data_IF_988073316497
#
_entry.id   IF_988073316497
#
_cell.length_a   1.000
_cell.length_b   1.000
_cell.length_c   1.000
_cell.angle_alpha   90.00
_cell.angle_beta   90.00
_cell.angle_gamma   90.00
#
_symmetry.space_group_name_H-M   'P 1'
#
loop_
_entity.id
_entity.type
_entity.pdbx_description
1 polymer ?
#
# COMPACT_ATOMS: atom_id res chain seq x y z
N UNK A 1 3.45 17.67 15.65
CA UNK A 1 1.77 17.07 14.52
C UNK A 1 2.75 17.47 13.46
N UNK A 2 2.61 18.49 12.73
CA UNK A 2 2.98 18.87 11.05
C UNK A 2 3.63 17.12 10.59
N UNK A 3 5.41 17.12 10.98
CA UNK A 3 5.69 16.17 10.53
C UNK A 3 5.35 14.54 9.92
N UNK A 4 4.33 14.00 11.68
CA UNK A 4 3.62 13.22 11.44
C UNK A 4 1.99 13.07 10.67
N UNK A 5 1.63 14.00 10.21
CA UNK A 5 0.14 14.06 9.23
C UNK A 5 1.41 13.82 7.78
N UNK A 6 2.14 14.98 7.86
CA UNK A 6 2.91 14.20 6.50
C UNK A 6 3.84 13.22 6.17
N UNK A 7 3.83 12.59 6.93
CA UNK A 7 4.53 10.94 7.12
C UNK A 7 3.24 10.43 7.10
N UNK A 8 2.21 10.42 7.69
CA UNK A 8 0.73 9.69 7.02
C UNK A 8 0.12 9.48 5.59
N UNK A 9 0.18 10.97 5.23
CA UNK A 9 -0.22 11.19 4.30
C UNK A 9 0.82 11.01 3.05
N UNK A 10 1.68 10.90 2.78
CA UNK A 10 3.26 10.41 2.20
C UNK A 10 3.64 8.91 1.73
N UNK A 11 3.59 8.71 3.43
CA UNK A 11 3.87 7.54 3.16
C UNK A 11 3.26 5.58 3.45
N UNK A 12 2.06 6.42 4.32
CA UNK A 12 0.94 4.98 4.27
C UNK A 12 -0.36 5.38 3.29
N UNK A 13 -0.69 6.76 3.25
CA UNK A 13 -1.61 6.68 2.55
C UNK A 13 -1.75 6.72 0.82
N UNK A 14 -0.46 6.62 0.70
CA UNK A 14 -0.21 6.55 -1.39
C UNK A 14 0.58 5.32 -1.36
N UNK A 15 -0.13 4.49 -2.37
CA UNK A 15 0.46 3.24 -2.76
C UNK A 15 1.69 3.91 -3.65
N UNK A 16 2.98 3.51 -3.21
CA UNK A 16 4.15 4.03 -4.28
C UNK A 16 5.02 2.87 -4.69
N UNK A 17 5.52 3.00 -5.67
CA UNK A 17 7.04 1.83 -5.79
C UNK A 17 7.66 2.10 -4.39
N UNK A 18 8.33 0.74 -4.43
CA UNK A 18 9.21 0.55 -3.16
C UNK A 18 10.60 1.38 -3.43
N UNK A 19 10.89 1.23 -4.63
CA UNK A 19 12.23 1.65 -4.60
C UNK A 19 12.15 3.68 -4.98
N UNK A 20 11.38 3.94 -5.91
CA UNK A 20 11.25 5.03 -6.05
C UNK A 20 11.02 6.36 -5.47
N UNK A 21 9.49 5.89 -5.01
CA UNK A 21 8.89 6.23 -4.15
C UNK A 21 7.69 7.02 -5.01
N UNK A 22 7.67 6.76 -6.46
CA UNK A 22 6.70 7.25 -7.35
C UNK A 22 5.07 6.91 -7.00
N UNK A 23 4.19 7.36 -6.70
CA UNK A 23 3.15 7.25 -6.43
C UNK A 23 2.26 6.49 -7.88
N UNK A 24 1.57 5.57 -7.67
CA UNK A 24 1.36 4.75 -8.43
C UNK A 24 -0.35 5.38 -9.21
N UNK A 25 -0.69 5.42 -9.89
CA UNK A 25 -2.19 6.21 -10.40
C UNK A 25 -3.05 5.56 -11.42
N UNK A 26 -2.29 4.28 -11.67
CA UNK A 26 -3.27 3.74 -13.23
C UNK A 26 -3.18 2.07 -12.77
N UNK A 27 -4.51 1.83 -12.12
CA UNK A 27 -4.79 0.29 -11.69
C UNK A 27 -5.23 -0.20 -13.20
N UNK A 28 -4.92 -1.28 -13.82
CA UNK A 28 -5.08 -2.21 -14.77
C UNK A 28 -6.14 -3.34 -14.31
N UNK A 29 -6.56 -3.37 -13.46
CA UNK A 29 -7.06 -4.98 -12.95
C UNK A 29 -5.73 -5.60 -12.47
N UNK A 30 -4.71 -5.81 -12.87
CA UNK A 30 -3.26 -7.05 -12.47
C UNK A 30 -2.83 -6.16 -11.30
N UNK A 31 -2.41 -7.24 -10.03
CA UNK A 31 -1.97 -6.72 -9.07
C UNK A 31 -0.50 -7.12 -8.90
N UNK A 32 0.44 -7.44 -10.10
CA UNK A 32 1.59 -7.75 -10.37
C UNK A 32 1.99 -5.86 -10.62
N UNK A 33 1.93 -5.35 -10.20
CA UNK A 33 2.48 -3.63 -10.42
C UNK A 33 4.03 -3.51 -11.05
N UNK A 34 3.62 -2.80 -11.94
CA UNK A 34 4.74 -1.88 -12.72
C UNK A 34 5.44 -0.61 -12.25
N UNK A 35 6.40 -0.22 -12.04
CA UNK A 35 6.32 1.27 -11.73
C UNK A 35 6.85 2.21 -13.35
N UNK A 36 5.89 3.30 -13.67
CA UNK A 36 6.32 4.12 -14.71
C UNK A 36 7.73 4.89 -14.78
N UNK A 37 8.26 4.82 -13.48
CA UNK A 37 9.52 5.57 -13.91
C UNK A 37 11.06 4.93 -13.35
N UNK A 38 10.74 4.25 -13.16
CA UNK A 38 11.98 2.85 -12.79
C UNK A 38 11.84 1.33 -12.91
N UNK A 39 12.62 0.40 -13.22
CA UNK A 39 12.23 -1.03 -13.19
C UNK A 39 11.88 -1.83 -12.38
N UNK A 40 11.05 -1.06 -11.75
CA UNK A 40 10.86 -2.30 -10.19
C UNK A 40 9.36 -2.55 -10.56
N UNK A 41 9.11 -3.94 -10.46
CA UNK A 41 8.06 -4.48 -10.09
C UNK A 41 7.74 -4.70 -8.90
N UNK A 42 6.49 -4.46 -8.29
CA UNK A 42 6.21 -4.70 -7.33
C UNK A 42 4.66 -5.26 -6.80
N UNK A 43 4.78 -5.82 -5.36
CA UNK A 43 3.19 -6.48 -5.22
C UNK A 43 2.25 -5.40 -4.72
N UNK A 44 1.18 -5.07 -5.50
CA UNK A 44 0.11 -4.30 -5.35
C UNK A 44 -0.59 -4.88 -3.67
N UNK A 45 -0.52 -6.00 -3.10
CA UNK A 45 -1.14 -6.52 -2.34
C UNK A 45 -0.38 -5.88 -0.92
N UNK A 46 0.78 -6.02 -0.41
CA UNK A 46 2.20 -5.49 0.42
C UNK A 46 2.93 -4.70 0.49
N UNK A 47 3.06 -3.81 -1.42
CA UNK A 47 4.39 -3.04 -1.66
C UNK A 47 5.60 -3.72 -1.72
N UNK A 48 5.85 -5.45 -1.55
CA UNK A 48 6.90 -5.83 -1.32
C UNK A 48 7.70 -5.33 -2.84
N UNK A 49 9.01 -4.89 -2.91
CA UNK A 49 9.57 -4.99 -4.39
C UNK A 49 10.29 -6.39 -4.91
N UNK A 50 9.41 -6.51 -6.02
CA UNK A 50 9.97 -7.84 -6.69
C UNK A 50 10.84 -7.81 -7.63
N UNK A 51 11.64 -6.82 -7.79
CA UNK A 51 12.70 -6.87 -9.10
C UNK A 51 11.66 -6.41 -10.46
N UNK A 52 11.77 -7.98 -11.51
CA UNK A 52 11.40 -7.65 -12.62
C UNK A 52 10.44 -8.25 -12.95
N UNK A 53 9.68 -8.77 -11.88
CA UNK A 53 8.58 -9.68 -12.02
C UNK A 53 7.82 -9.78 -10.42
N UNK A 54 6.86 -9.42 -10.22
CA UNK A 54 5.46 -9.77 -9.22
C UNK A 54 4.78 -10.25 -9.11
N UNK A 55 4.19 -11.33 -10.36
CA UNK A 55 3.43 -12.32 -10.55
C UNK A 55 3.45 -13.51 -9.67
N UNK A 56 4.52 -13.93 -9.40
CA UNK A 56 4.65 -15.14 -8.25
C UNK A 56 4.77 -14.83 -6.94
N UNK A 57 5.18 -13.41 -6.58
CA UNK A 57 4.70 -12.68 -5.07
C UNK A 57 3.36 -12.81 -4.76
N UNK A 58 2.86 -11.93 -5.84
CA UNK A 58 1.04 -11.55 -5.93
C UNK A 58 0.40 -13.03 -5.58
N UNK A 59 0.46 -13.97 -6.49
CA UNK A 59 -0.47 -14.85 -6.24
C UNK A 59 -0.57 -15.85 -4.63
N UNK A 60 0.97 -15.27 -4.35
CA UNK A 60 1.00 -16.06 -3.12
C UNK A 60 1.17 -15.21 -1.94
N UNK A 61 1.07 -14.05 -1.87
CA UNK A 61 0.71 -12.95 -1.37
C UNK A 61 -0.08 -13.09 0.50
N UNK A 62 0.94 -13.40 1.75
CA UNK A 62 -0.11 -13.11 2.79
C UNK A 62 -1.03 -12.49 2.71
N UNK A 63 -1.26 -11.04 2.13
CA UNK A 63 -1.98 -10.14 2.43
C UNK A 63 -3.09 -9.97 1.49
N UNK A 64 -2.81 -10.86 0.26
CA UNK A 64 -4.01 -11.40 -0.91
C UNK A 64 -5.44 -11.64 -0.54
N UNK A 65 -6.31 -10.91 -0.70
CA UNK A 65 -7.59 -11.75 -0.16
C UNK A 65 -7.97 -12.97 -0.21
N UNK A 66 -8.29 -13.97 0.97
CA UNK A 66 -8.83 -15.25 0.29
C UNK A 66 -10.02 -15.15 -0.44
N UNK A 67 -10.50 -16.21 -1.14
CA UNK A 67 -11.41 -16.40 -2.08
C UNK A 67 -11.27 -15.78 -3.51
N UNK A 68 -10.44 -15.07 -3.65
CA UNK A 68 -10.59 -14.91 -4.98
C UNK A 68 -9.72 -15.85 -6.20
N UNK A 69 -10.98 -15.53 -7.37
CA UNK A 69 -10.95 -16.58 -8.18
C UNK A 69 -9.43 -16.32 -9.38
N UNK A 70 -9.43 -15.25 -9.52
CA UNK A 70 -8.27 -14.85 -10.18
C UNK A 70 -6.73 -14.71 -9.26
N UNK A 71 -5.85 -15.19 -9.56
CA UNK A 71 -4.21 -14.70 -8.86
C UNK A 71 -4.04 -13.45 -8.88
N UNK A 72 -4.06 -12.89 -10.04
CA UNK A 72 -3.64 -11.70 -10.49
C UNK A 72 -4.51 -10.55 -10.68
N UNK A 73 -5.57 -10.87 -11.12
CA UNK A 73 -7.01 -10.11 -12.04
C UNK A 73 -8.17 -9.78 -10.80
N UNK A 74 -8.01 -8.61 -10.65
CA UNK A 74 -9.38 -7.91 -9.88
C UNK A 74 -9.87 -6.75 -9.99
N UNK A 75 -11.29 -6.66 -9.43
CA UNK A 75 -12.07 -5.11 -9.34
C UNK A 75 -11.77 -4.67 -9.18
N UNK A 76 -11.25 -3.07 -9.74
CA UNK A 76 -10.90 -1.78 -8.60
C UNK A 76 -11.20 -1.78 -7.61
N UNK A 77 -12.87 -2.21 -7.42
CA UNK A 77 -13.04 -2.25 -5.80
C UNK A 77 -12.61 -2.69 -5.01
N UNK A 78 -11.85 -4.09 -4.92
CA UNK A 78 -11.60 -5.10 -4.48
C UNK A 78 -10.14 -4.44 -4.12
N UNK A 79 -9.48 -4.18 -5.09
CA UNK A 79 -8.38 -3.39 -4.69
C UNK A 79 -7.86 -2.37 -3.64
N UNK A 80 -9.14 -1.14 -4.13
CA UNK A 80 -9.59 -0.23 -3.14
C UNK A 80 -9.76 -0.51 -1.89
N UNK A 81 -10.51 -1.46 -1.62
CA UNK A 81 -10.97 -2.18 -0.04
C UNK A 81 -9.75 -2.52 0.54
N UNK A 82 -9.01 -3.51 -0.15
CA UNK A 82 -7.80 -4.07 0.48
C UNK A 82 -6.73 -3.17 1.30
N UNK A 83 -7.03 -1.76 0.62
CA UNK A 83 -5.83 -1.15 0.64
C UNK A 83 -6.71 -0.08 1.35
N UNK A 84 -8.15 0.44 1.58
CA UNK A 84 -8.12 1.21 2.81
C UNK A 84 -8.17 0.56 4.00
N UNK A 85 -8.19 -0.98 4.17
CA UNK A 85 -8.15 -1.50 5.62
C UNK A 85 -6.62 -1.75 6.16
N UNK A 86 -6.17 -2.18 4.50
CA UNK A 86 -4.16 -2.32 4.67
C UNK A 86 -3.76 -1.41 5.73
N UNK A 87 -3.61 0.14 4.88
CA UNK A 87 -3.32 1.50 5.53
C UNK A 87 -4.04 2.39 7.08
N UNK A 88 -5.45 1.60 6.94
CA UNK A 88 -6.28 1.93 8.11
C UNK A 88 -5.46 1.48 9.15
N UNK A 89 -4.94 -0.10 8.90
CA UNK A 89 -3.93 -0.64 10.19
C UNK A 89 -2.43 0.14 10.67
N UNK A 90 -2.08 0.55 9.54
CA UNK A 90 -0.52 0.72 9.41
C UNK A 90 -0.86 2.45 9.29
N UNK A 91 -1.94 3.14 9.58
CA UNK A 91 -1.78 4.45 10.10
C UNK A 91 -2.27 4.23 11.75
N UNK A 92 -2.80 3.42 12.39
CA UNK A 92 -3.44 2.77 13.81
C UNK A 92 -2.05 2.56 14.43
N UNK A 93 -1.19 1.53 13.86
CA UNK A 93 0.65 0.79 14.02
C UNK A 93 1.00 2.45 13.87
N UNK A 94 1.00 3.06 13.24
CA UNK A 94 1.95 4.54 13.14
C UNK A 94 1.79 5.08 14.62
N UNK A 95 0.39 5.55 14.86
CA UNK A 95 -0.15 6.35 16.37
C UNK A 95 -0.09 5.45 17.36
N UNK A 96 -0.11 4.66 16.95
CA UNK A 96 0.50 3.30 18.55
C UNK A 96 1.55 4.13 19.18
N UNK A 97 2.53 3.81 18.07
CA UNK A 97 4.30 4.68 18.75
C UNK A 97 4.12 5.73 18.88
N UNK A 98 3.51 6.79 19.24
CA UNK A 98 3.68 8.16 19.08
C UNK A 98 3.17 8.58 20.74
N UNK A 99 3.67 8.70 21.61
CA UNK A 99 3.32 9.55 22.98
C UNK A 99 1.74 9.67 22.99
N UNK A 100 1.05 9.70 23.84
CA UNK A 100 -0.52 10.02 24.28
C UNK A 100 -0.61 11.24 23.65
N UNK A 101 0.07 12.47 24.50
CA UNK A 101 -0.09 13.76 23.96
C UNK A 101 -0.47 13.99 22.46
N UNK A 102 0.87 13.55 22.33
CA UNK A 102 0.87 13.67 20.90
C UNK A 102 0.36 13.19 19.85
N UNK A 103 0.00 12.01 19.95
CA UNK A 103 -0.98 10.72 19.11
C UNK A 103 -2.36 12.09 19.16
N UNK A 104 -2.74 12.30 20.19
CA UNK A 104 -4.21 12.95 20.30
C UNK A 104 -3.92 14.13 19.31
N UNK A 105 -2.97 15.38 19.55
CA UNK A 105 -2.99 16.24 18.89
C UNK A 105 -2.32 16.06 16.94
N UNK A 106 -2.03 14.77 16.42
CA UNK A 106 -2.30 14.30 15.16
C UNK A 106 -3.09 13.78 14.72
N UNK A 107 -4.54 13.25 15.50
CA UNK A 107 -5.94 12.57 15.22
C UNK A 107 -6.64 13.57 15.38
N UNK A 108 -6.83 14.99 15.77
CA UNK A 108 -7.76 15.78 15.82
C UNK A 108 -7.54 16.84 14.53
N UNK A 109 -6.51 16.59 14.47
CA UNK A 109 -5.91 17.89 13.20
C UNK A 109 -5.63 17.53 11.83
#
# INVERSE_FOLDING_TARGET
VVRHRRHIAENILNHKCPRCSKVFIDFSGCTALACSMCPCNFCGWCGADCGADAHAHVAGCGQRPPGLPDPYFVPFETFLEHHRLRRGREVEDYLGGLEAPLRAQVREA
#
